data_IF_364803953738
#
_entry.id   IF_364803953738
#
_cell.length_a   1.000
_cell.length_b   1.000
_cell.length_c   1.000
_cell.angle_alpha   90.00
_cell.angle_beta   90.00
_cell.angle_gamma   90.00
#
_symmetry.space_group_name_H-M   'P 1'
#
loop_
_entity.id
_entity.type
_entity.pdbx_description
1 polymer ?
#
# COMPACT_ATOMS: atom_id res chain seq x y z
N UNK A 1 -9.79 0.41 18.33
CA UNK A 1 -9.55 -0.45 19.51
C UNK A 1 -11.01 -1.54 19.92
N UNK A 2 -11.78 -1.28 19.50
CA UNK A 2 -12.96 -2.17 19.84
C UNK A 2 -13.05 -3.49 18.88
N UNK A 3 -12.34 -3.18 17.89
CA UNK A 3 -13.09 -4.30 17.14
C UNK A 3 -11.74 -5.39 16.86
N UNK A 4 -10.34 -4.43 17.64
CA UNK A 4 -8.96 -5.40 17.52
C UNK A 4 -9.28 -6.41 18.82
N UNK A 5 -9.88 -6.03 19.77
CA UNK A 5 -10.18 -6.54 21.08
C UNK A 5 -11.06 -7.90 20.95
N UNK A 6 -12.14 -7.66 20.09
CA UNK A 6 -12.93 -8.93 19.59
C UNK A 6 -12.38 -10.24 19.17
N UNK A 7 -11.47 -9.46 17.66
CA UNK A 7 -10.93 -10.32 17.30
C UNK A 7 -9.74 -11.25 18.29
N UNK A 8 -9.03 -10.55 18.74
CA UNK A 8 -7.82 -11.57 19.68
C UNK A 8 -8.57 -12.79 21.08
N UNK A 9 -10.06 -12.03 20.78
CA UNK A 9 -11.13 -12.68 21.97
C UNK A 9 -11.44 -13.88 20.83
N UNK A 10 -11.35 -13.70 20.04
CA UNK A 10 -12.30 -15.05 19.10
C UNK A 10 -11.08 -15.80 18.26
N UNK A 11 -9.73 -15.46 18.41
CA UNK A 11 -8.66 -16.14 17.94
C UNK A 11 -8.15 -16.70 19.29
N UNK A 12 -8.25 -16.24 20.65
CA UNK A 12 -8.35 -17.31 21.96
C UNK A 12 -9.20 -18.06 21.74
N UNK A 13 -10.40 -18.19 21.67
CA UNK A 13 -11.64 -18.86 21.87
C UNK A 13 -11.44 -20.16 20.99
N UNK A 14 -10.85 -19.77 19.89
CA UNK A 14 -10.50 -20.78 18.56
C UNK A 14 -9.24 -21.57 19.04
N UNK A 15 -8.61 -21.06 19.68
CA UNK A 15 -7.79 -21.81 19.95
C UNK A 15 -7.58 -23.03 21.03
N UNK A 16 -8.67 -22.29 21.87
CA UNK A 16 -9.07 -23.12 22.68
C UNK A 16 -10.09 -24.32 22.69
N UNK A 17 -11.53 -24.27 22.00
CA UNK A 17 -12.08 -25.18 20.91
C UNK A 17 -11.19 -26.13 19.82
N UNK A 18 -10.17 -25.68 19.45
CA UNK A 18 -8.79 -26.26 18.81
C UNK A 18 -8.29 -27.71 19.46
N UNK A 19 -7.82 -27.21 21.03
CA UNK A 19 -6.79 -27.68 22.14
C UNK A 19 -8.00 -29.14 22.11
N UNK A 20 -9.62 -28.88 22.69
CA UNK A 20 -10.70 -29.55 22.82
C UNK A 20 -10.81 -30.51 21.68
N UNK A 21 -10.91 -30.56 20.44
CA UNK A 21 -11.13 -31.27 19.21
C UNK A 21 -10.12 -32.36 18.95
N UNK A 22 -8.98 -31.27 18.96
CA UNK A 22 -7.47 -32.21 19.48
C UNK A 22 -7.75 -33.33 20.35
N UNK A 23 -7.97 -32.54 21.60
CA UNK A 23 -8.02 -33.56 23.12
C UNK A 23 -9.11 -35.14 23.13
N UNK A 24 -9.99 -34.54 22.67
CA UNK A 24 -11.54 -35.53 22.65
C UNK A 24 -11.44 -36.53 21.14
N UNK A 25 -10.64 -37.89 21.57
CA UNK A 25 -10.78 -39.08 21.00
C UNK A 25 -11.45 -40.27 21.17
N UNK A 26 -11.65 -39.70 22.34
CA UNK A 26 -12.69 -41.47 23.02
C UNK A 26 -14.04 -41.05 23.45
N UNK A 27 -14.84 -40.15 23.43
CA UNK A 27 -16.10 -39.73 23.78
C UNK A 27 -17.25 -39.04 23.12
N UNK A 28 -17.69 -39.53 21.63
CA UNK A 28 -18.32 -38.52 20.61
C UNK A 28 -19.43 -39.42 20.91
N UNK A 29 -20.24 -38.57 21.24
CA UNK A 29 -22.16 -38.85 21.71
C UNK A 29 -22.64 -37.61 21.24
N UNK A 30 -23.58 -37.61 21.11
CA UNK A 30 -24.66 -36.17 19.95
C UNK A 30 -24.12 -34.73 20.50
N UNK A 31 -23.48 -35.00 22.09
CA UNK A 31 -23.41 -33.45 22.49
C UNK A 31 -21.56 -32.63 21.89
N UNK A 32 -21.39 -33.61 21.29
CA UNK A 32 -20.44 -32.81 20.59
C UNK A 32 -20.56 -32.76 19.64
N UNK A 33 -21.07 -32.68 18.56
CA UNK A 33 -21.56 -32.40 16.90
C UNK A 33 -22.01 -30.94 16.94
N UNK A 34 -23.15 -30.41 18.12
CA UNK A 34 -23.12 -28.90 18.45
C UNK A 34 -22.37 -28.04 18.54
N UNK A 35 -21.27 -29.13 18.91
CA UNK A 35 -19.97 -28.18 19.50
C UNK A 35 -18.72 -27.99 18.55
N UNK A 36 -18.48 -29.08 17.60
CA UNK A 36 -18.42 -29.04 16.16
C UNK A 36 -18.44 -28.18 15.21
N UNK A 37 -19.99 -28.06 15.07
CA UNK A 37 -20.26 -27.15 14.49
C UNK A 37 -20.27 -25.68 14.79
N UNK A 38 -20.21 -25.61 16.25
CA UNK A 38 -19.91 -24.06 16.51
C UNK A 38 -18.27 -23.30 16.31
N UNK A 39 -17.56 -24.59 16.46
CA UNK A 39 -16.00 -24.44 16.12
C UNK A 39 -16.07 -24.21 14.39
N UNK A 40 -16.83 -24.95 13.54
CA UNK A 40 -16.90 -24.84 12.24
C UNK A 40 -17.12 -23.39 11.68
N UNK A 41 -18.68 -23.12 12.73
CA UNK A 41 -18.46 -21.72 11.97
C UNK A 41 -17.72 -20.29 12.39
N UNK A 42 -16.67 -20.75 14.09
CA UNK A 42 -16.25 -19.89 14.41
C UNK A 42 -14.66 -20.37 13.72
N UNK A 43 -14.27 -20.79 13.04
CA UNK A 43 -13.10 -21.32 12.05
C UNK A 43 -13.74 -20.58 10.73
N UNK A 44 -15.05 -20.90 10.15
CA UNK A 44 -15.20 -19.66 9.32
C UNK A 44 -15.24 -18.41 9.31
N UNK A 45 -16.17 -18.24 10.56
CA UNK A 45 -16.04 -16.40 10.89
C UNK A 45 -14.75 -15.78 11.03
N UNK A 46 -13.81 -16.92 11.50
CA UNK A 46 -12.58 -15.98 11.35
C UNK A 46 -11.58 -16.21 10.39
N UNK A 47 -12.19 -16.98 9.60
CA UNK A 47 -11.19 -17.17 8.06
C UNK A 47 -11.48 -15.95 7.36
N UNK A 48 -13.09 -15.86 7.21
CA UNK A 48 -13.69 -14.30 6.68
C UNK A 48 -13.20 -13.02 7.01
N UNK A 49 -12.62 -12.70 8.44
CA UNK A 49 -12.77 -11.83 9.12
C UNK A 49 -11.00 -12.03 8.71
N UNK A 50 -10.29 -12.67 8.76
CA UNK A 50 -8.91 -12.76 8.25
C UNK A 50 -8.75 -12.52 6.59
N UNK A 51 -9.54 -12.82 6.00
CA UNK A 51 -9.79 -12.39 4.41
C UNK A 51 -10.21 -11.10 4.06
N UNK A 52 -10.93 -10.58 4.64
CA UNK A 52 -11.10 -9.12 4.99
C UNK A 52 -9.87 -8.52 5.44
N UNK A 53 -9.52 -8.63 6.49
CA UNK A 53 -8.21 -8.02 6.86
C UNK A 53 -7.09 -8.11 5.77
N UNK A 54 -7.09 -8.99 4.69
CA UNK A 54 -6.10 -9.31 3.95
C UNK A 54 -6.61 -8.22 2.70
N UNK A 55 -8.06 -8.06 2.08
CA UNK A 55 -8.74 -6.96 1.30
C UNK A 55 -8.40 -5.85 1.22
N UNK A 56 -7.97 -5.32 2.94
CA UNK A 56 -7.24 -3.48 2.91
C UNK A 56 -5.85 -3.13 2.31
N UNK A 57 -5.74 -2.41 1.37
CA UNK A 57 -4.48 -2.06 1.06
C UNK A 57 -4.06 -1.21 2.38
N UNK A 58 -2.92 -2.01 3.29
CA UNK A 58 -2.40 -1.29 4.69
C UNK A 58 -1.32 -0.51 4.18
N UNK A 59 -1.63 0.77 4.30
CA UNK A 59 -0.44 1.74 4.05
C UNK A 59 0.19 1.58 5.33
N UNK A 60 1.50 0.87 5.11
CA UNK A 60 2.62 0.81 6.49
C UNK A 60 3.26 2.47 7.18
N UNK A 61 2.77 3.11 8.07
CA UNK A 61 3.42 3.65 8.68
C UNK A 61 4.81 4.13 8.62
N UNK A 62 4.77 5.16 7.40
CA UNK A 62 6.55 5.51 7.42
C UNK A 62 7.37 6.50 8.64
N UNK A 63 8.34 6.49 8.49
CA UNK A 63 9.40 7.15 9.31
C UNK A 63 8.42 8.63 10.03
N UNK A 64 8.43 8.89 10.92
CA UNK A 64 7.91 10.19 12.35
C UNK A 64 8.08 11.71 11.54
N UNK A 65 7.29 12.29 10.52
CA UNK A 65 7.43 13.36 9.86
C UNK A 65 8.14 14.38 11.01
N UNK A 66 8.81 15.01 10.40
CA UNK A 66 9.25 17.24 11.13
C UNK A 66 8.46 17.60 11.22
N UNK A 67 8.45 18.65 11.42
CA UNK A 67 7.97 19.84 11.65
C UNK A 67 7.64 20.35 10.36
N UNK A 68 8.23 20.59 9.27
CA UNK A 68 8.74 20.94 8.04
C UNK A 68 8.16 19.28 7.41
N UNK A 69 7.34 19.72 6.34
CA UNK A 69 6.77 18.42 5.61
C UNK A 69 7.42 19.06 3.73
N UNK A 70 7.00 19.54 3.38
CA UNK A 70 7.29 20.78 2.17
C UNK A 70 6.79 21.97 2.16
N UNK A 71 7.72 23.17 1.92
CA UNK A 71 7.69 24.72 1.64
C UNK A 71 8.13 24.70 0.56
N UNK A 72 7.20 25.39 -0.73
CA UNK A 72 7.74 26.13 -1.97
C UNK A 72 7.08 27.73 -1.53
N UNK A 73 8.41 28.23 -2.10
CA UNK A 73 8.44 29.22 -2.18
C UNK A 73 8.34 30.19 -3.68
N UNK A 74 7.64 30.82 -4.30
CA UNK A 74 7.59 31.49 -5.67
C UNK A 74 8.48 30.38 -6.67
N UNK A 75 8.02 29.37 -6.48
CA UNK A 75 8.24 28.45 -7.58
C UNK A 75 7.71 28.54 -9.03
N UNK A 76 8.79 28.93 -9.77
CA UNK A 76 8.84 29.47 -11.12
C UNK A 76 9.74 27.92 -11.94
N UNK A 77 8.65 27.92 -13.06
CA UNK A 77 9.18 26.68 -13.90
C UNK A 77 8.26 26.55 -15.49
N UNK A 78 9.17 26.58 -16.11
CA UNK A 78 8.68 26.63 -17.64
C UNK A 78 9.23 25.46 -18.71
N UNK A 79 8.97 25.32 -20.00
CA UNK A 79 9.56 24.77 -20.83
C UNK A 79 9.83 25.63 -22.31
N UNK A 80 10.94 25.80 -22.58
CA UNK A 80 10.86 27.10 -23.92
C UNK A 80 10.42 28.48 -23.25
N UNK A 81 9.27 28.47 -23.98
CA UNK A 81 8.38 29.57 -24.15
C UNK A 81 7.06 29.74 -23.29
N UNK A 82 6.88 28.89 -22.93
CA UNK A 82 5.55 28.36 -22.24
C UNK A 82 5.87 27.89 -20.51
N UNK A 83 5.72 28.91 -20.02
CA UNK A 83 5.63 29.00 -18.34
C UNK A 83 4.13 28.24 -17.71
N UNK A 84 4.21 27.34 -17.15
CA UNK A 84 4.04 26.34 -16.17
C UNK A 84 3.14 26.50 -15.16
N UNK A 85 4.43 26.80 -14.00
CA UNK A 85 4.36 27.28 -12.83
C UNK A 85 5.15 28.58 -12.59
N UNK A 86 4.18 29.76 -11.85
CA UNK A 86 4.38 30.89 -12.20
C UNK A 86 3.80 31.79 -10.53
N UNK A 87 4.86 31.41 -9.81
CA UNK A 87 5.07 32.35 -8.47
C UNK A 87 4.26 31.33 -7.42
N UNK A 88 4.13 30.04 -7.34
CA UNK A 88 3.92 29.09 -7.26
C UNK A 88 4.30 29.00 -5.29
N UNK A 89 3.14 29.70 -4.51
CA UNK A 89 3.90 28.99 -3.14
C UNK A 89 2.40 28.39 -2.10
N UNK A 90 2.71 27.44 -1.51
CA UNK A 90 2.12 26.97 -0.45
C UNK A 90 2.92 25.78 0.44
N UNK A 91 2.66 25.29 1.22
CA UNK A 91 3.56 24.29 2.52
C UNK A 91 2.16 22.97 2.93
N UNK A 92 2.62 21.82 2.84
CA UNK A 92 2.17 20.66 3.44
C UNK A 92 1.84 20.30 4.43
N UNK A 93 1.20 20.25 5.45
CA UNK A 93 1.02 20.24 7.00
C UNK A 93 1.59 18.56 6.83
N UNK A 94 1.74 18.54 8.28
CA UNK A 94 1.83 17.11 9.05
C UNK A 94 0.66 16.31 8.75
N UNK A 95 0.43 15.39 8.30
CA UNK A 95 -0.68 14.29 8.31
C UNK A 95 -1.93 15.25 7.17
N UNK A 96 -1.41 15.80 6.18
CA UNK A 96 -2.53 16.49 5.29
C UNK A 96 -2.17 15.91 4.17
N UNK A 97 -3.58 16.66 3.63
CA UNK A 97 -3.42 15.76 2.09
C UNK A 97 -4.05 16.99 1.37
N UNK A 98 -2.85 17.39 0.02
CA UNK A 98 -3.08 18.67 -0.91
C UNK A 98 -3.75 18.04 -2.45
N UNK A 99 -4.82 18.35 -2.93
CA UNK A 99 -5.20 18.03 -4.01
C UNK A 99 -4.81 18.84 -5.28
N UNK A 100 -3.96 18.50 -5.94
CA UNK A 100 -3.54 19.53 -7.31
C UNK A 100 -4.55 18.95 -8.24
N UNK A 101 -5.74 20.15 -8.61
CA UNK A 101 -6.71 20.04 -9.80
C UNK A 101 -6.21 20.88 -10.56
N UNK A 102 -6.58 20.49 -12.37
CA UNK A 102 -5.93 21.15 -13.52
C UNK A 102 -6.78 20.01 -14.36
N UNK A 103 -6.29 20.68 -15.33
CA UNK A 103 -6.84 20.15 -17.01
C UNK A 103 -5.36 19.38 -17.25
N UNK A 104 -5.20 18.75 -18.63
CA UNK A 104 -4.37 17.84 -18.61
C UNK A 104 -2.71 18.88 -19.47
N UNK A 105 -1.93 19.26 -18.91
CA UNK A 105 -0.88 19.88 -19.63
C UNK A 105 -0.81 21.10 -18.83
N UNK A 106 -1.43 21.18 -17.85
CA UNK A 106 -1.34 22.44 -16.97
C UNK A 106 -0.40 22.39 -16.83
N UNK A 107 0.74 21.12 -16.01
CA UNK A 107 2.23 20.98 -15.61
C UNK A 107 1.96 20.45 -13.65
N UNK A 108 0.75 19.55 -13.69
CA UNK A 108 0.66 18.72 -12.38
C UNK A 108 2.18 18.00 -12.34
N UNK A 109 2.27 17.08 -13.13
CA UNK A 109 3.23 16.31 -13.49
C UNK A 109 4.77 16.49 -12.92
N UNK A 110 4.60 17.99 -13.91
CA UNK A 110 6.29 18.97 -13.76
C UNK A 110 6.14 19.24 -12.15
N UNK A 111 5.60 19.45 -11.74
CA UNK A 111 5.10 19.61 -10.11
C UNK A 111 6.17 19.23 -9.07
N UNK A 112 5.14 17.47 -9.52
CA UNK A 112 5.65 16.42 -8.70
C UNK A 112 7.24 15.94 -9.25
N UNK A 113 7.45 16.14 -10.40
CA UNK A 113 8.86 15.72 -10.60
C UNK A 113 9.96 16.81 -9.88
N UNK A 114 9.37 18.44 -10.12
CA UNK A 114 10.07 19.31 -9.93
C UNK A 114 10.46 18.93 -7.50
N UNK A 115 9.36 18.44 -7.24
CA UNK A 115 9.59 17.87 -6.14
C UNK A 115 10.54 16.73 -5.66
N UNK A 116 10.29 15.68 -6.48
CA UNK A 116 11.36 14.84 -6.78
C UNK A 116 12.60 15.56 -6.99
N UNK A 117 13.08 15.64 -7.21
CA UNK A 117 14.14 16.25 -7.93
C UNK A 117 14.59 16.10 -9.30
N UNK A 118 13.41 15.33 -9.95
CA UNK A 118 13.65 15.19 -11.00
C UNK A 118 13.43 16.16 -12.52
N UNK A 119 13.18 17.66 -11.80
CA UNK A 119 13.42 18.48 -13.26
C UNK A 119 13.76 19.52 -12.06
N UNK A 120 15.02 20.32 -12.82
CA UNK A 120 15.05 21.46 -11.89
C UNK A 120 14.10 22.72 -12.24
N UNK A 121 14.24 23.46 -11.06
CA UNK A 121 13.14 24.64 -11.14
C UNK A 121 14.16 25.82 -11.64
N UNK A 122 13.24 26.67 -12.21
CA UNK A 122 14.01 27.89 -12.78
C UNK A 122 14.13 29.13 -11.98
N UNK A 123 13.02 29.32 -10.79
CA UNK A 123 13.19 30.14 -9.88
C UNK A 123 12.24 29.93 -8.89
N UNK A 124 12.79 30.42 -7.32
CA UNK A 124 11.98 30.13 -6.51
C UNK A 124 12.55 29.38 -5.39
N UNK A 125 12.15 28.75 -4.15
CA UNK A 125 12.98 27.70 -2.86
C UNK A 125 11.68 26.86 -3.01
N UNK A 126 12.16 25.03 -2.69
CA UNK A 126 11.42 24.32 -2.40
C UNK A 126 12.16 23.53 -1.25
N UNK A 127 11.91 23.66 -0.18
CA UNK A 127 12.15 22.59 1.18
C UNK A 127 11.60 21.57 1.37
N UNK A 128 12.51 20.65 1.48
CA UNK A 128 11.96 19.37 1.65
C UNK A 128 12.83 18.93 2.91
N UNK A 129 11.45 18.50 4.25
CA UNK A 129 11.81 18.27 5.42
C UNK A 129 13.14 17.05 5.44
N UNK A 130 13.98 17.05 6.36
CA UNK A 130 15.62 16.16 6.32
C UNK A 130 14.35 14.59 6.70
N UNK A 131 13.51 14.95 7.45
CA UNK A 131 12.48 13.57 7.78
C UNK A 131 11.52 12.80 6.63
N UNK A 132 11.85 13.47 5.84
CA UNK A 132 10.99 13.06 4.77
C UNK A 132 11.41 11.76 3.76
N UNK A 133 10.65 10.90 3.75
CA UNK A 133 11.11 9.62 2.70
C UNK A 133 9.88 10.12 1.22
N UNK A 134 9.97 10.33 0.67
CA UNK A 134 9.33 10.75 -0.86
C UNK A 134 9.06 9.11 -1.56
N UNK A 135 7.58 8.91 -1.35
CA UNK A 135 7.42 7.73 -2.32
C UNK A 135 6.87 8.06 -4.00
N UNK A 136 6.97 8.44 -4.62
CA UNK A 136 6.88 8.61 -6.25
C UNK A 136 6.64 7.72 -7.04
N UNK A 137 4.96 7.38 -7.34
CA UNK A 137 4.56 6.96 -8.30
C UNK A 137 4.79 7.52 -9.72
N UNK A 138 5.99 6.92 -10.22
CA UNK A 138 5.96 7.38 -12.03
C UNK A 138 4.95 7.18 -12.57
N UNK A 139 4.29 7.66 -13.69
CA UNK A 139 3.46 6.97 -14.68
C UNK A 139 4.58 6.66 -15.77
N UNK A 140 6.08 6.76 -15.63
CA UNK A 140 6.50 6.47 -17.14
C UNK A 140 6.83 4.99 -16.60
N UNK A 141 6.78 4.17 -18.10
CA UNK A 141 6.39 2.48 -18.69
C UNK A 141 7.91 2.36 -18.07
N UNK A 142 8.90 2.77 -16.98
CA UNK A 142 10.25 2.24 -17.00
C UNK A 142 10.67 1.48 -15.49
N UNK A 143 10.77 0.39 -15.36
CA UNK A 143 11.42 -0.40 -14.36
C UNK A 143 10.41 -1.70 -14.12
N UNK A 144 9.35 -1.76 -14.64
CA UNK A 144 8.64 -3.21 -14.88
C UNK A 144 9.50 -3.96 -15.80
N UNK A 145 10.10 -5.21 -15.46
CA UNK A 145 10.29 -6.18 -16.47
C UNK A 145 9.06 -6.95 -16.92
N UNK A 146 9.00 -6.52 -18.19
CA UNK A 146 7.34 -7.54 -18.68
C UNK A 146 7.21 -8.78 -19.08
N UNK A 147 8.37 -9.34 -18.45
CA UNK A 147 9.00 -10.93 -18.85
C UNK A 147 8.48 -11.82 -17.03
N UNK A 148 8.52 -10.86 -15.84
CA UNK A 148 8.29 -11.36 -14.49
C UNK A 148 6.79 -11.09 -14.48
N UNK A 149 6.42 -11.85 -13.53
CA UNK A 149 5.16 -12.24 -13.06
C UNK A 149 4.53 -10.97 -12.25
N UNK A 150 3.43 -10.68 -12.08
CA UNK A 150 2.69 -9.27 -11.15
C UNK A 150 3.62 -9.83 -9.52
N UNK A 151 3.61 -11.26 -9.26
CA UNK A 151 4.25 -11.85 -7.94
C UNK A 151 5.38 -11.26 -8.07
N UNK A 152 6.51 -12.05 -8.79
CA UNK A 152 8.10 -11.94 -9.00
C UNK A 152 8.21 -10.18 -9.03
N UNK A 153 7.57 -9.06 -9.58
CA UNK A 153 8.04 -7.92 -10.05
C UNK A 153 7.29 -7.27 -8.56
N UNK A 154 6.71 -7.51 -7.68
CA UNK A 154 6.60 -7.09 -5.91
C UNK A 154 7.60 -7.57 -5.26
N UNK A 155 7.56 -9.32 -5.11
CA UNK A 155 8.61 -10.01 -4.46
C UNK A 155 9.69 -10.24 -4.62
N UNK A 156 10.13 -10.17 -5.65
CA UNK A 156 11.54 -10.93 -6.16
C UNK A 156 11.68 -12.01 -5.81
N UNK A 157 10.34 -12.35 -5.70
CA UNK A 157 10.41 -14.42 -5.75
C UNK A 157 10.04 -14.52 -4.52
N UNK A 158 10.16 -14.11 -3.65
CA UNK A 158 10.26 -14.49 -2.10
C UNK A 158 8.73 -14.21 -1.53
N UNK A 159 8.55 -15.15 -0.76
CA UNK A 159 7.68 -15.13 -0.08
C UNK A 159 7.15 -14.56 1.10
N UNK A 160 8.07 -14.08 1.62
CA UNK A 160 7.35 -13.11 2.48
C UNK A 160 8.17 -11.45 1.94
N UNK A 161 8.08 -10.45 2.20
CA UNK A 161 8.49 -8.80 1.66
C UNK A 161 8.55 -7.77 3.12
N UNK A 162 9.29 -7.23 2.74
CA UNK A 162 9.11 -5.71 3.77
C UNK A 162 8.51 -5.25 3.36
N UNK A 163 7.22 -4.10 3.85
CA UNK A 163 6.21 -3.02 3.29
C UNK A 163 6.85 -2.47 3.90
N UNK A 164 7.64 -1.11 3.98
CA UNK A 164 7.94 -0.31 5.10
C UNK A 164 8.84 -0.69 6.09
N UNK A 165 8.60 -0.65 7.91
CA UNK A 165 8.60 -1.33 8.49
C UNK A 165 8.49 -2.67 9.11
N UNK A 166 7.42 -3.22 8.15
CA UNK A 166 5.77 -4.57 8.51
C UNK A 166 6.99 -6.26 7.73
N UNK A 167 6.92 -6.87 8.27
CA UNK A 167 7.17 -7.97 6.95
C UNK A 167 5.84 -8.67 7.32
N UNK A 168 5.56 -9.08 5.80
CA UNK A 168 4.49 -9.51 5.84
C UNK A 168 4.71 -10.83 4.28
N UNK A 169 3.63 -11.45 3.92
CA UNK A 169 3.42 -12.72 2.72
C UNK A 169 3.26 -11.72 1.81
N UNK A 170 4.12 -11.75 0.65
CA UNK A 170 3.90 -10.89 -0.43
C UNK A 170 2.78 -11.52 -1.80
N UNK A 171 2.54 -12.82 -1.21
CA UNK A 171 0.68 -13.10 -2.09
C UNK A 171 -0.49 -12.22 -1.07
N UNK A 172 -0.40 -12.27 0.06
CA UNK A 172 -1.35 -11.37 0.60
C UNK A 172 -1.33 -9.79 0.60
N UNK A 173 -0.10 -9.26 0.21
CA UNK A 173 0.55 -7.97 -0.02
C UNK A 173 -0.05 -7.48 -1.48
N UNK A 174 0.37 -8.42 -2.67
CA UNK A 174 -0.41 -8.36 -4.02
C UNK A 174 -1.88 -8.28 -4.06
N UNK A 175 -2.84 -9.47 -3.19
CA UNK A 175 -3.87 -9.59 -3.24
C UNK A 175 -4.74 -8.82 -2.80
N UNK A 176 -4.17 -7.57 -2.05
CA UNK A 176 -4.90 -6.64 -1.43
C UNK A 176 -4.79 -5.50 -2.51
N UNK A 177 -3.90 -5.43 -3.54
CA UNK A 177 -4.22 -4.90 -4.65
C UNK A 177 -5.19 -5.38 -6.10
N UNK A 178 -5.54 -6.01 -5.53
CA UNK A 178 -6.81 -6.74 -6.43
C UNK A 178 -5.95 -8.08 -7.49
N UNK A 179 -4.77 -8.22 -7.05
CA UNK A 179 -4.52 -9.36 -8.33
C UNK A 179 -4.42 -10.70 -7.24
N UNK A 180 -5.90 -11.59 -7.36
CA UNK A 180 -6.21 -12.47 -6.94
C UNK A 180 -5.71 -13.75 -7.59
N UNK A 181 -5.23 -14.65 -6.75
CA UNK A 181 -4.94 -16.29 -8.02
C UNK A 181 -4.41 -16.21 -8.53
N UNK A 182 -5.01 -16.68 -9.85
CA UNK A 182 -4.50 -16.80 -11.39
C UNK A 182 -3.63 -15.27 -11.64
N UNK A 183 -4.20 -13.86 -11.00
CA UNK A 183 -4.05 -13.08 -11.81
C UNK A 183 -2.06 -11.97 -11.26
N UNK A 184 -1.94 -13.43 -10.10
CA UNK A 184 -0.55 -13.14 -9.60
C UNK A 184 0.56 -13.70 -10.61
N UNK A 185 0.01 -14.98 -11.48
CA UNK A 185 1.11 -15.12 -12.35
C UNK A 185 0.69 -14.87 -13.78
N UNK A 186 -0.03 -13.54 -14.05
CA UNK A 186 0.55 -12.86 -15.45
C UNK A 186 1.13 -11.87 -15.58
N UNK A 187 1.72 -12.26 -16.35
CA UNK A 187 2.82 -11.44 -16.67
C UNK A 187 3.08 -9.77 -16.97
N UNK A 188 3.67 -9.12 -16.42
CA UNK A 188 3.30 -7.40 -15.89
C UNK A 188 3.41 -6.84 -17.76
N UNK A 189 4.03 -7.38 -18.65
CA UNK A 189 4.03 -7.13 -20.24
C UNK A 189 2.03 -7.51 -20.48
N UNK A 190 1.81 -8.17 -20.29
CA UNK A 190 0.13 -8.06 -20.60
C UNK A 190 -0.80 -7.36 -19.53
N UNK A 191 -0.89 -6.39 -18.81
CA UNK A 191 -1.26 -5.94 -17.85
C UNK A 191 -2.06 -5.17 -18.62
N UNK A 192 -3.49 -4.83 -18.32
CA UNK A 192 -4.14 -3.46 -18.54
C UNK A 192 -3.42 -2.34 -18.11
N UNK A 193 -3.68 -1.38 -18.54
CA UNK A 193 -3.67 0.06 -17.89
C UNK A 193 -3.69 0.44 -16.09
N UNK A 194 -4.80 0.25 -16.38
CA UNK A 194 -5.66 -0.20 -14.80
C UNK A 194 -4.79 -1.17 -13.80
N UNK A 195 -4.60 -2.46 -14.22
CA UNK A 195 -3.83 -3.47 -13.67
C UNK A 195 -2.34 -2.70 -13.44
N UNK A 196 -1.98 -2.13 -14.19
CA UNK A 196 -0.84 -1.54 -14.37
C UNK A 196 -0.40 -0.63 -13.36
N UNK A 197 -1.71 0.36 -13.36
CA UNK A 197 -1.48 1.32 -12.38
C UNK A 197 -1.50 0.59 -11.01
N UNK A 198 -2.35 -0.06 -10.51
CA UNK A 198 -2.48 -0.88 -9.44
C UNK A 198 -0.57 -1.47 -9.19
N UNK A 199 -0.76 -2.24 -9.92
CA UNK A 199 0.98 -2.87 -9.59
C UNK A 199 2.32 -1.77 -9.13
N UNK A 200 1.93 -0.40 -9.88
CA UNK A 200 2.83 0.59 -9.71
C UNK A 200 2.29 1.00 -8.02
N UNK A 201 0.97 1.15 -7.97
CA UNK A 201 1.35 1.64 -6.64
C UNK A 201 1.65 0.61 -5.46
N UNK A 202 1.36 -0.85 -5.90
CA UNK A 202 1.95 -1.66 -4.94
C UNK A 202 3.32 -1.43 -4.55
N UNK A 203 4.17 -1.11 -5.95
CA UNK A 203 5.93 -0.79 -5.50
C UNK A 203 5.88 0.35 -4.72
N UNK A 204 5.31 1.49 -5.05
CA UNK A 204 5.60 2.50 -4.35
C UNK A 204 5.16 2.53 -2.58
N UNK A 205 4.25 1.95 -2.53
CA UNK A 205 3.92 1.84 -1.00
C UNK A 205 4.86 0.52 -0.46
N UNK A 206 5.15 -0.34 -1.02
CA UNK A 206 6.00 -1.04 -0.33
C UNK A 206 7.35 -0.38 -0.06
N UNK A 207 7.71 0.49 -0.61
CA UNK A 207 9.20 1.29 0.05
C UNK A 207 8.77 2.31 1.14
N UNK A 208 7.49 2.20 1.31
CA UNK A 208 7.38 2.49 3.28
C UNK A 208 7.49 4.30 3.09
N UNK A 209 7.55 4.87 2.01
CA UNK A 209 7.78 6.46 2.15
C UNK A 209 6.40 7.42 2.92
N UNK A 210 6.91 8.24 3.92
CA UNK A 210 5.75 9.20 4.40
C UNK A 210 5.36 10.53 3.51
N UNK A 211 5.86 10.88 2.65
CA UNK A 211 5.28 12.03 1.85
C UNK A 211 4.68 10.64 0.58
N UNK A 212 3.82 10.79 0.50
CA UNK A 212 2.97 10.08 -1.29
C UNK A 212 2.53 10.95 -2.04
N UNK A 213 3.49 10.72 -3.19
CA UNK A 213 2.85 11.64 -4.24
C UNK A 213 2.92 10.88 -5.92
#
# INVERSE_FOLDING_TARGET
>A
EVQGKKDAKLAKRLKEELEWVRSSAKGRQAKSKARLERYEEMAAEAERTRKLDFEEIQIPPGPRLGSIVLEAKKLKKGFDERVLIDGLSFSLPRNGIVGIIGPNGVGKTTLFKTVVGLEPLDAGDLKIGETVQISYVDQTRGGIDPEKTVWQVVSDGLDYIQVGNVEMPSRAYVSAFGFKGPDQQKKAGVLSGGERNRLNLALTLKQGGNLLL
#
